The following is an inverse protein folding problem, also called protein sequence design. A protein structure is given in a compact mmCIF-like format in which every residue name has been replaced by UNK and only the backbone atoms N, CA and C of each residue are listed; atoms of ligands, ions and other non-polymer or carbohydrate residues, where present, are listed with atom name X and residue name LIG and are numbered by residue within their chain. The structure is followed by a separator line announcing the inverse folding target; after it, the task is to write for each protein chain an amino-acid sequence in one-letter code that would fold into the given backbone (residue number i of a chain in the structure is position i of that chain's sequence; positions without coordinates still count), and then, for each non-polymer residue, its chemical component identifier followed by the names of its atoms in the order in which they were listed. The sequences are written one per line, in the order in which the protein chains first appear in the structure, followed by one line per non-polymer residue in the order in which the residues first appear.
data_IF_280391228384
#
_entry.id   IF_280391228384
#
_cell.length_a   1.000
_cell.length_b   1.000
_cell.length_c   1.000
_cell.angle_alpha   90.00
_cell.angle_beta   90.00
_cell.angle_gamma   90.00
#
_symmetry.space_group_name_H-M   'P 1'
#
loop_
_entity.id
_entity.type
_entity.pdbx_description
1 polymer ?
#
# COMPACT_ATOMS: atom_id res chain seq x y z
N UNK A 1 11.50 1.39 21.59
CA UNK A 1 12.41 0.60 21.98
C UNK A 1 12.51 -0.80 22.24
N UNK A 2 13.57 -1.38 21.33
CA UNK A 2 13.78 -2.82 21.98
C UNK A 2 13.98 -2.82 23.69
N UNK A 3 13.38 -4.07 24.51
CA UNK A 3 12.96 -4.02 25.60
C UNK A 3 14.54 -4.95 25.72
N UNK A 4 14.78 -5.76 24.79
CA UNK A 4 16.52 -6.33 24.92
C UNK A 4 17.24 -6.64 23.86
N UNK A 5 18.40 -6.12 23.96
CA UNK A 5 19.34 -6.47 22.63
C UNK A 5 19.03 -7.83 22.16
N UNK A 6 19.32 -7.69 20.79
CA UNK A 6 18.60 -9.09 19.85
C UNK A 6 17.40 -9.10 19.74
N UNK A 7 15.59 -8.46 20.65
CA UNK A 7 14.46 -8.78 20.22
C UNK A 7 14.05 -7.84 19.11
N UNK A 8 13.60 -8.59 18.54
CA UNK A 8 12.83 -8.04 17.06
C UNK A 8 11.92 -6.79 17.87
N UNK A 9 11.76 -5.50 17.45
CA UNK A 9 11.03 -4.03 17.77
C UNK A 9 9.60 -4.67 18.19
N UNK A 10 9.04 -4.42 19.12
CA UNK A 10 7.48 -4.76 19.62
C UNK A 10 6.81 -4.15 18.40
N UNK A 11 6.59 -4.86 17.28
CA UNK A 11 5.05 -4.00 16.30
C UNK A 11 3.86 -4.56 16.97
N UNK A 12 3.26 -3.08 16.72
CA UNK A 12 1.50 -3.05 17.67
C UNK A 12 1.04 -2.66 16.57
N UNK A 13 -0.21 -3.23 15.91
CA UNK A 13 -1.00 -3.56 15.06
C UNK A 13 -0.86 -4.86 14.57
N UNK A 14 -1.67 -4.87 12.83
CA UNK A 14 -1.91 -5.71 12.27
C UNK A 14 -0.55 -6.09 11.80
N UNK A 15 -0.51 -7.55 11.65
CA UNK A 15 0.80 -8.09 11.07
C UNK A 15 1.17 -7.81 9.87
N UNK A 16 0.29 -7.84 8.80
CA UNK A 16 0.92 -7.62 7.50
C UNK A 16 1.40 -5.93 7.32
N UNK A 17 0.60 -5.27 7.42
CA UNK A 17 0.79 -3.69 7.81
C UNK A 17 2.32 -3.82 8.30
N UNK A 18 2.40 -4.44 9.53
CA UNK A 18 3.91 -4.41 10.35
C UNK A 18 5.17 -4.56 9.30
N UNK A 19 4.71 -6.06 8.83
CA UNK A 19 5.26 -6.25 8.08
C UNK A 19 6.27 -6.10 6.81
N UNK A 20 5.11 -5.35 6.23
CA UNK A 20 5.07 -3.92 4.95
C UNK A 20 5.96 -3.10 5.57
N UNK A 21 5.41 -2.28 6.92
CA UNK A 21 6.70 -1.32 6.86
C UNK A 21 8.24 -1.57 7.40
N UNK A 22 8.46 -2.73 7.80
CA UNK A 22 9.72 -3.18 8.39
C UNK A 22 10.24 -3.78 6.88
N UNK A 23 9.43 -4.13 5.59
CA UNK A 23 10.28 -4.48 4.56
C UNK A 23 10.41 -3.05 3.50
N UNK A 24 9.73 -2.02 3.79
CA UNK A 24 10.35 -0.55 3.54
C UNK A 24 11.61 -0.25 4.10
N UNK A 25 12.14 -0.64 5.41
CA UNK A 25 12.83 -0.23 5.97
C UNK A 25 14.07 -0.95 5.52
N UNK A 26 14.24 -2.59 5.26
CA UNK A 26 14.80 -3.33 4.74
C UNK A 26 15.55 -2.93 2.77
N UNK A 27 14.53 -1.56 2.98
CA UNK A 27 14.91 -1.28 1.29
C UNK A 27 15.64 0.15 1.16
N UNK A 28 16.27 0.13 2.22
CA UNK A 28 17.09 1.43 2.40
C UNK A 28 15.89 3.11 2.83
N UNK A 29 14.31 2.73 2.79
CA UNK A 29 13.78 3.40 2.79
C UNK A 29 13.28 3.81 4.59
N UNK A 30 12.51 4.87 4.67
CA UNK A 30 12.37 5.89 6.23
C UNK A 30 10.82 5.87 6.32
N UNK A 31 9.98 5.03 7.04
CA UNK A 31 8.72 5.22 6.81
C UNK A 31 8.44 6.58 8.02
N UNK A 32 9.41 6.69 8.90
CA UNK A 32 8.81 7.36 9.66
C UNK A 32 8.89 8.63 9.39
N UNK A 33 10.12 8.88 8.38
CA UNK A 33 10.45 10.67 7.37
C UNK A 33 8.37 10.90 6.48
N UNK A 34 8.43 9.64 6.21
CA UNK A 34 6.92 9.71 5.30
C UNK A 34 6.18 9.85 6.28
N UNK A 35 5.88 9.40 7.26
CA UNK A 35 4.59 9.08 8.55
C UNK A 35 4.83 10.96 8.95
N UNK A 36 5.88 11.28 9.20
CA UNK A 36 5.95 12.89 9.34
C UNK A 36 5.53 13.96 8.46
N UNK A 37 5.94 13.52 7.19
CA UNK A 37 5.43 14.61 6.06
C UNK A 37 3.92 14.16 5.55
N UNK A 38 3.05 13.02 5.99
CA UNK A 38 1.73 12.82 5.53
C UNK A 38 0.80 12.25 6.89
N UNK A 39 1.44 13.04 8.18
CA UNK A 39 0.54 12.52 9.10
C UNK A 39 -1.11 12.60 9.38
N UNK A 40 -1.78 12.24 9.97
CA UNK A 40 -3.21 11.48 9.72
C UNK A 40 -4.51 12.57 9.82
N UNK A 41 -4.14 13.96 10.34
CA UNK A 41 -4.49 14.84 10.39
C UNK A 41 -4.16 15.67 8.84
N UNK A 42 -3.71 15.14 7.93
CA UNK A 42 -3.79 15.40 6.58
C UNK A 42 -4.66 15.15 5.66
N UNK A 43 -5.31 13.75 6.17
CA UNK A 43 -6.03 12.97 5.06
C UNK A 43 -7.33 13.40 5.16
N UNK A 44 -7.96 13.13 3.95
CA UNK A 44 -9.51 13.87 3.91
C UNK A 44 -10.04 12.63 4.23
N UNK A 45 -10.21 11.54 3.97
CA UNK A 45 -10.79 10.24 4.81
C UNK A 45 -10.36 8.98 4.58
N UNK A 46 -10.06 8.28 5.50
CA UNK A 46 -9.91 6.54 5.94
C UNK A 46 -10.64 6.22 5.59
N UNK A 47 -11.06 5.08 4.35
CA UNK A 47 -12.21 4.30 4.66
C UNK A 47 -11.46 2.66 5.14
N UNK A 48 -11.60 2.65 6.37
CA UNK A 48 -11.06 1.52 7.22
C UNK A 48 -11.15 0.22 6.49
N UNK A 49 -10.48 -0.97 6.68
CA UNK A 49 -10.68 -2.21 6.21
C UNK A 49 -11.90 -2.72 6.36
N UNK A 50 -12.77 -3.06 5.63
CA UNK A 50 -14.34 -4.25 5.50
C UNK A 50 -13.93 -5.45 4.73
N UNK A 51 -14.80 -6.32 5.56
CA UNK A 51 -14.51 -7.58 5.06
C UNK A 51 -15.05 -7.73 3.60
N UNK A 52 -16.32 -7.21 3.72
CA UNK A 52 -17.42 -7.43 2.47
C UNK A 52 -16.69 -6.33 1.20
N UNK A 53 -15.59 -5.61 1.23
CA UNK A 53 -15.00 -4.69 0.29
C UNK A 53 -13.17 -5.24 0.28
N UNK A 54 -13.20 -6.11 0.82
CA UNK A 54 -11.54 -6.73 1.63
C UNK A 54 -10.34 -5.71 0.92
N UNK A 55 -11.07 -4.57 1.21
CA UNK A 55 -10.15 -3.11 1.15
C UNK A 55 -10.17 -2.30 2.25
N UNK A 56 -8.84 -1.41 2.15
CA UNK A 56 -8.83 -0.10 2.83
C UNK A 56 -8.44 0.63 1.81
N UNK A 57 -8.95 2.26 2.54
CA UNK A 57 -8.31 2.84 0.99
C UNK A 57 -8.35 4.26 2.06
N UNK A 58 -7.37 5.68 1.58
CA UNK A 58 -7.26 6.81 2.20
C UNK A 58 -7.05 7.51 0.78
N UNK A 59 -7.45 8.47 1.39
CA UNK A 59 -7.60 10.02 0.45
C UNK A 59 -6.71 10.94 1.35
N UNK A 60 -5.86 11.57 0.24
CA UNK A 60 -5.00 12.53 0.99
C UNK A 60 -5.37 13.67 -0.36
N UNK A 61 -5.06 15.08 0.23
CA UNK A 61 -5.03 16.38 -0.44
C UNK A 61 -3.21 16.76 -1.02
N UNK A 62 -3.27 16.37 -2.27
CA UNK A 62 -1.97 16.75 -3.05
C UNK A 62 -1.41 17.99 -3.00
N UNK A 63 -0.54 18.67 -3.34
CA UNK A 63 0.62 20.12 -3.61
C UNK A 63 -0.34 20.74 -4.35
N UNK A 64 -0.56 20.21 -5.33
CA UNK A 64 -1.26 20.86 -6.51
C UNK A 64 -2.80 20.82 -6.28
N UNK A 65 -3.66 21.10 -5.41
CA UNK A 65 -4.88 20.77 -5.33
C UNK A 65 -5.55 19.53 -5.68
N UNK A 66 -4.91 18.60 -6.25
CA UNK A 66 -5.76 17.30 -6.61
C UNK A 66 -5.90 16.79 -5.55
N UNK A 67 -6.86 15.46 -5.54
CA UNK A 67 -7.16 14.67 -4.68
C UNK A 67 -6.54 13.30 -5.02
N UNK A 68 -6.01 12.50 -4.46
CA UNK A 68 -5.40 11.11 -4.49
C UNK A 68 -6.04 10.17 -3.62
N UNK A 69 -6.57 9.06 -3.93
CA UNK A 69 -6.73 7.93 -3.49
C UNK A 69 -5.71 6.82 -3.15
N UNK A 70 -5.08 6.65 -2.09
CA UNK A 70 -4.72 4.95 -2.20
C UNK A 70 -5.25 4.08 -1.71
N UNK A 71 -5.26 2.71 -2.11
CA UNK A 71 -6.25 1.63 -2.08
C UNK A 71 -5.15 0.69 -1.42
N UNK A 72 -5.21 -0.42 -0.63
CA UNK A 72 -4.51 -1.96 -0.31
C UNK A 72 -5.53 -3.00 -0.54
N UNK A 73 -5.74 -3.98 -0.36
CA UNK A 73 -6.32 -5.31 -0.04
C UNK A 73 -5.95 -6.15 -0.83
N UNK A 74 -6.91 -7.32 -1.18
CA UNK A 74 -6.78 -8.42 -1.91
C UNK A 74 -6.90 -8.21 -3.51
N UNK A 75 -5.06 -8.76 -4.09
CA UNK A 75 -4.87 -8.57 -5.52
C UNK A 75 -6.10 -8.61 -6.24
N UNK A 76 -6.87 -9.78 -6.33
CA UNK A 76 -7.88 -10.23 -6.83
C UNK A 76 -8.74 -9.04 -7.18
N UNK A 77 -9.48 -8.14 -6.14
CA UNK A 77 -10.22 -6.87 -6.01
C UNK A 77 -9.78 -6.10 -6.66
N UNK A 78 -8.52 -5.82 -6.25
CA UNK A 78 -7.38 -4.45 -7.08
C UNK A 78 -7.35 -4.34 -8.15
N UNK A 79 -7.12 -5.53 -8.46
CA UNK A 79 -6.52 -5.56 -10.44
C UNK A 79 -7.74 -5.42 -10.98
N UNK A 80 -8.95 -6.11 -10.63
CA UNK A 80 -10.26 -5.94 -11.65
C UNK A 80 -10.78 -4.89 -11.63
N UNK A 81 -10.37 -3.50 -11.08
CA UNK A 81 -10.50 -2.09 -11.10
C UNK A 81 -9.41 -1.15 -11.71
N UNK A 82 -8.34 -1.68 -11.74
CA UNK A 82 -7.11 -1.28 -12.68
C UNK A 82 -7.40 -1.15 -13.94
N UNK A 83 -6.99 -0.44 -14.66
CA UNK A 83 -6.85 0.07 -16.23
C UNK A 83 -5.43 0.49 -16.80
N UNK A 84 -4.98 0.10 -16.01
CA UNK A 84 -3.52 1.22 -16.27
C UNK A 84 -2.66 0.08 -14.83
N UNK A 85 -1.00 -0.17 -15.65
CA UNK A 85 0.01 -0.34 -14.88
C UNK A 85 1.81 0.07 -14.80
N UNK A 86 2.09 0.15 -13.70
CA UNK A 86 3.78 0.97 -14.31
C UNK A 86 4.66 -0.20 -14.50
N UNK A 87 5.02 -0.44 -15.35
CA UNK A 87 6.60 -0.80 -16.09
C UNK A 87 7.55 -0.74 -15.40
N UNK A 88 8.79 -1.71 -15.86
CA UNK A 88 10.30 -1.67 -14.94
C UNK A 88 11.04 -0.21 -14.98
N UNK A 89 10.37 0.24 -15.91
CA UNK A 89 11.04 1.84 -16.26
C UNK A 89 10.00 2.93 -15.61
N UNK A 90 9.07 2.69 -15.13
CA UNK A 90 8.50 3.79 -14.41
C UNK A 90 7.39 4.41 -15.25
N UNK A 91 7.30 4.12 -16.66
CA UNK A 91 6.16 4.39 -17.48
C UNK A 91 4.91 3.97 -17.02
N UNK A 92 3.57 4.41 -17.32
CA UNK A 92 2.34 4.09 -16.73
C UNK A 92 1.93 3.55 -18.48
N UNK A 93 1.59 2.48 -18.80
CA UNK A 93 0.68 1.62 -19.82
C UNK A 93 -0.34 0.99 -19.63
N UNK A 94 -1.31 0.60 -20.54
CA UNK A 94 -2.33 0.05 -20.26
C UNK A 94 -2.35 -0.92 -19.94
N UNK A 95 -3.42 -1.50 -19.26
CA UNK A 95 -3.34 -2.97 -18.09
C UNK A 95 -4.86 -3.44 -18.86
N UNK A 96 -4.39 -4.63 -19.78
CA UNK A 96 -4.64 -5.38 -20.50
C UNK A 96 -5.56 -6.57 -19.52
N UNK A 97 -6.55 -7.46 -20.08
CA UNK A 97 -7.20 -8.69 -20.05
C UNK A 97 -5.88 -9.61 -19.76
N UNK A 98 -5.05 -9.72 -20.60
CA UNK A 98 -4.20 -10.41 -20.84
C UNK A 98 -3.13 -10.41 -19.55
N UNK A 99 -2.66 -9.38 -19.21
CA UNK A 99 -2.06 -9.13 -18.32
C UNK A 99 -2.52 -8.92 -16.76
N UNK A 100 -3.86 -8.97 -16.67
CA UNK A 100 -4.64 -9.18 -15.60
C UNK A 100 -4.15 -10.80 -15.47
N UNK A 101 -4.69 -12.03 -16.26
CA UNK A 101 -4.53 -13.23 -16.01
C UNK A 101 -3.44 -13.81 -15.85
N UNK A 102 -2.47 -13.01 -17.18
CA UNK A 102 -1.54 -13.53 -16.64
C UNK A 102 -0.69 -12.97 -14.60
N UNK A 103 -0.93 -11.62 -14.43
CA UNK A 103 -0.82 -11.60 -12.50
C UNK A 103 -1.34 -12.33 -11.91
N UNK A 104 -2.87 -12.69 -12.52
CA UNK A 104 -3.76 -13.50 -11.46
C UNK A 104 -3.11 -15.03 -11.52
N UNK A 105 -2.47 -15.49 -12.16
CA UNK A 105 -1.45 -17.15 -12.09
C UNK A 105 -0.98 -17.24 -11.83
N UNK A 106 -0.16 -16.14 -11.29
CA UNK A 106 1.33 -15.60 -10.68
C UNK A 106 1.15 -15.94 -9.32
N UNK A 107 -0.16 -14.78 -8.88
CA UNK A 107 -0.33 -14.32 -7.93
C UNK A 107 -1.22 -15.19 -6.48
N UNK A 108 -1.29 -16.63 -7.03
CA UNK A 108 -1.96 -17.07 -6.47
C UNK A 108 -1.38 -18.95 -6.55
N UNK A 109 0.44 -18.85 -6.25
CA UNK A 109 1.50 -19.65 -5.60
C UNK A 109 1.37 -19.30 -3.82
#
# INVERSE_FOLDING_TARGET
PPIDEGSLSKQIGNTIDCSLLNFINTLDGNYDKIRKNYPEEKFIHVYKFKLAQKTMSTIIQRSNSTIRMYTKGVSEIILKKCNTILNRNGDIIPFSHVDYDHLARTSLL
#
